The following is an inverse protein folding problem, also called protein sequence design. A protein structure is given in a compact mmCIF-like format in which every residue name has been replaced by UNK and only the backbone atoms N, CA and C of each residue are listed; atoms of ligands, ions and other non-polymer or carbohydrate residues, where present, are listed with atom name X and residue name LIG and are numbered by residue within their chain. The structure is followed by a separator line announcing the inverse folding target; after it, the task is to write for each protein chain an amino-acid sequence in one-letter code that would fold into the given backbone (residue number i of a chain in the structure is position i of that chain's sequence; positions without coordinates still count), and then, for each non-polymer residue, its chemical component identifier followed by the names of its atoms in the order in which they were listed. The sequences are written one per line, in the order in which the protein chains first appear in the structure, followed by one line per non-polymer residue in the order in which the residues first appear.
data_IF_001178620608
#
_entry.id   IF_001178620608
#
_cell.length_a   1.000
_cell.length_b   1.000
_cell.length_c   1.000
_cell.angle_alpha   90.00
_cell.angle_beta   90.00
_cell.angle_gamma   90.00
#
_symmetry.space_group_name_H-M   'P 1'
#
loop_
_entity.id
_entity.type
_entity.pdbx_description
1 polymer ?
#
# COMPACT_ATOMS: atom_id res chain seq x y z
N UNK A 1 -18.66 -18.35 17.23
CA UNK A 1 -17.59 -18.15 16.78
C UNK A 1 -16.85 -17.92 17.52
N UNK A 2 -14.91 -18.34 17.82
CA UNK A 2 -14.61 -17.88 18.69
C UNK A 2 -13.70 -16.69 18.03
N UNK A 3 -13.84 -15.62 19.15
CA UNK A 3 -12.97 -14.73 18.73
C UNK A 3 -11.53 -14.48 18.26
N UNK A 4 -10.93 -14.35 17.34
CA UNK A 4 -9.43 -14.22 17.36
C UNK A 4 -8.45 -14.34 18.33
N UNK A 5 -8.74 -13.81 19.22
CA UNK A 5 -8.28 -13.81 20.76
C UNK A 5 -8.04 -15.38 21.50
N UNK A 6 -8.82 -16.56 20.88
CA UNK A 6 -8.86 -18.06 20.84
C UNK A 6 -7.55 -18.87 20.76
N UNK A 7 -6.78 -18.28 19.72
CA UNK A 7 -5.52 -19.02 19.24
C UNK A 7 -4.45 -19.77 20.00
N UNK A 8 -4.06 -20.46 19.92
CA UNK A 8 -3.21 -20.87 21.07
C UNK A 8 -1.64 -20.79 20.33
N UNK A 9 -0.88 -20.32 21.42
CA UNK A 9 0.18 -19.91 21.55
C UNK A 9 1.14 -20.71 20.41
N UNK A 10 0.82 -21.70 20.15
CA UNK A 10 1.41 -22.31 18.68
C UNK A 10 0.55 -21.95 17.86
N UNK A 11 -0.40 -21.80 17.29
CA UNK A 11 -1.26 -21.53 16.48
C UNK A 11 -0.44 -19.75 16.06
N UNK A 12 -0.18 -18.95 16.58
CA UNK A 12 0.06 -18.03 16.56
C UNK A 12 1.90 -17.85 15.98
N UNK A 13 2.60 -18.84 16.87
CA UNK A 13 3.85 -19.00 15.75
C UNK A 13 4.40 -19.86 14.56
N UNK A 14 3.09 -20.51 14.51
CA UNK A 14 2.61 -21.04 13.42
C UNK A 14 3.07 -19.66 12.46
N UNK A 15 1.65 -19.15 12.50
CA UNK A 15 0.91 -17.56 11.50
C UNK A 15 2.42 -16.79 11.52
N UNK A 16 2.89 -16.80 12.75
CA UNK A 16 4.29 -15.84 12.64
C UNK A 16 5.28 -16.51 11.69
N UNK A 17 5.62 -17.55 11.65
CA UNK A 17 6.50 -18.51 10.94
C UNK A 17 6.55 -18.21 9.10
N UNK A 18 5.07 -18.12 9.11
CA UNK A 18 4.65 -17.80 7.72
C UNK A 18 4.94 -16.71 6.99
N UNK A 19 4.62 -15.62 7.82
CA UNK A 19 5.11 -14.03 7.78
C UNK A 19 6.89 -14.10 7.82
N UNK A 20 7.37 -15.00 8.37
CA UNK A 20 9.13 -14.45 8.99
C UNK A 20 9.79 -15.55 7.86
N UNK A 21 9.18 -16.86 6.90
CA UNK A 21 10.27 -17.67 7.05
C UNK A 21 9.57 -17.75 5.21
N UNK A 22 10.43 -18.53 4.54
CA UNK A 22 10.04 -18.62 2.85
C UNK A 22 9.32 -19.79 3.14
N UNK A 23 8.16 -19.58 3.16
CA UNK A 23 7.34 -20.42 2.95
C UNK A 23 7.12 -20.64 1.35
N UNK A 24 7.37 -22.43 1.21
CA UNK A 24 6.58 -22.72 -0.24
C UNK A 24 5.56 -22.89 -0.36
N UNK A 25 4.85 -22.55 -1.38
CA UNK A 25 3.63 -22.55 -2.17
C UNK A 25 3.44 -24.64 -2.03
N UNK A 26 2.50 -24.50 -1.93
CA UNK A 26 1.39 -25.94 -2.14
C UNK A 26 1.27 -26.23 -3.59
N UNK A 27 0.89 -27.24 -4.00
CA UNK A 27 0.52 -27.95 -5.65
C UNK A 27 -1.02 -26.28 -5.66
N UNK A 28 -1.79 -26.55 -4.53
CA UNK A 28 -3.10 -25.47 -4.56
C UNK A 28 -2.44 -24.24 -4.82
N UNK A 29 -1.79 -23.77 -4.40
CA UNK A 29 -1.15 -22.07 -3.85
C UNK A 29 -0.05 -22.18 -5.07
N UNK A 30 0.74 -23.06 -6.45
CA UNK A 30 1.23 -22.47 -7.22
C UNK A 30 0.87 -21.76 -8.07
N UNK A 31 -0.21 -21.52 -8.87
CA UNK A 31 -0.77 -20.66 -10.13
C UNK A 31 -0.98 -19.05 -9.37
N UNK A 32 -1.72 -18.84 -8.44
CA UNK A 32 -1.68 -18.02 -7.90
C UNK A 32 -0.49 -16.92 -7.43
N UNK A 33 0.46 -18.03 -7.06
CA UNK A 33 1.63 -17.79 -6.27
C UNK A 33 2.46 -17.42 -7.58
N UNK A 34 2.80 -17.94 -8.40
CA UNK A 34 3.68 -17.62 -8.99
C UNK A 34 3.27 -16.27 -9.80
N UNK A 35 1.58 -16.23 -10.09
CA UNK A 35 1.42 -14.82 -10.81
C UNK A 35 1.59 -13.30 -9.97
N UNK A 36 1.63 -13.62 -8.74
CA UNK A 36 1.64 -12.79 -7.45
C UNK A 36 3.27 -12.54 -7.46
N UNK A 37 3.92 -13.62 -7.67
CA UNK A 37 5.67 -13.91 -7.67
C UNK A 37 6.10 -12.77 -8.60
N UNK A 38 5.63 -12.95 -9.60
CA UNK A 38 6.15 -12.12 -11.07
C UNK A 38 5.80 -10.40 -10.89
N UNK A 39 4.82 -10.30 -9.55
CA UNK A 39 4.37 -9.04 -9.47
C UNK A 39 5.45 -7.98 -8.62
N UNK A 40 5.50 -9.13 -7.69
CA UNK A 40 6.40 -9.09 -6.49
C UNK A 40 8.03 -8.80 -6.80
N UNK A 41 8.36 -9.42 -7.49
CA UNK A 41 9.77 -9.57 -8.07
C UNK A 41 10.10 -8.12 -8.90
N UNK A 42 9.41 -7.36 -9.46
CA UNK A 42 9.02 -6.32 -10.54
C UNK A 42 9.31 -4.81 -8.76
N UNK A 43 8.21 -5.56 -8.04
CA UNK A 43 7.90 -4.65 -7.04
C UNK A 43 9.47 -4.05 -6.17
N UNK A 44 10.12 -5.11 -6.51
CA UNK A 44 11.60 -4.20 -6.02
C UNK A 44 12.28 -3.30 -6.83
N UNK A 45 12.00 -3.34 -7.85
CA UNK A 45 13.06 -2.74 -9.14
C UNK A 45 11.84 -1.22 -8.78
N UNK A 46 10.70 -1.41 -8.60
CA UNK A 46 10.15 -0.38 -8.57
C UNK A 46 10.25 0.88 -7.36
N UNK A 47 10.12 0.08 -5.99
CA UNK A 47 11.30 0.73 -5.06
C UNK A 47 12.10 1.27 -5.65
N UNK A 48 13.40 1.11 -5.90
CA UNK A 48 14.88 0.86 -6.03
C UNK A 48 14.70 2.31 -6.84
N UNK A 49 14.05 2.31 -8.21
CA UNK A 49 13.52 3.40 -8.79
C UNK A 49 12.76 4.77 -8.19
N UNK A 50 12.01 4.65 -7.17
CA UNK A 50 11.72 5.71 -6.40
C UNK A 50 12.35 6.30 -5.59
N UNK A 51 13.21 5.48 -5.25
CA UNK A 51 14.30 5.85 -4.43
C UNK A 51 15.15 6.74 -4.29
N UNK A 52 15.80 6.22 -6.29
CA UNK A 52 16.61 6.86 -6.86
C UNK A 52 16.01 8.34 -7.91
N UNK A 53 14.82 8.17 -7.17
CA UNK A 53 13.62 9.63 -7.75
C UNK A 53 14.64 11.08 -7.21
N UNK A 54 15.17 11.41 -8.24
CA UNK A 54 15.35 13.36 -7.84
C UNK A 54 14.88 14.04 -8.29
N UNK A 55 14.02 13.74 -9.06
CA UNK A 55 13.23 15.03 -9.98
C UNK A 55 13.99 15.97 -10.78
N UNK A 56 13.64 16.82 -11.37
CA UNK A 56 14.04 17.81 -12.51
C UNK A 56 13.61 19.01 -11.74
N UNK A 57 13.77 18.92 -10.39
CA UNK A 57 13.14 20.71 -9.96
C UNK A 57 13.83 22.10 -10.49
N UNK A 58 14.99 21.80 -10.49
CA UNK A 58 16.10 22.91 -10.95
C UNK A 58 15.81 23.56 -12.38
N UNK A 59 15.41 22.36 -13.27
CA UNK A 59 15.60 22.59 -14.35
C UNK A 59 14.31 23.08 -15.13
N UNK A 60 13.57 22.68 -14.06
CA UNK A 60 12.38 23.12 -14.36
C UNK A 60 12.08 24.72 -13.73
N UNK A 61 12.65 25.13 -12.69
CA UNK A 61 12.60 26.62 -12.00
C UNK A 61 13.56 27.43 -13.24
N UNK A 62 14.29 26.83 -14.02
CA UNK A 62 15.15 27.55 -14.87
C UNK A 62 14.64 28.10 -15.83
N UNK A 63 13.61 26.79 -16.32
CA UNK A 63 12.90 27.18 -17.57
C UNK A 63 11.40 28.23 -17.34
N UNK A 64 11.06 27.86 -16.03
CA UNK A 64 9.89 28.73 -15.79
C UNK A 64 10.38 30.17 -15.86
N UNK A 65 11.25 30.67 -15.14
CA UNK A 65 12.05 31.93 -15.31
C UNK A 65 12.35 32.61 -16.42
N UNK A 66 12.89 31.73 -17.15
CA UNK A 66 13.40 32.00 -18.66
C UNK A 66 12.42 31.41 -19.50
N UNK A 67 11.60 32.07 -19.90
CA UNK A 67 10.03 31.29 -20.68
C UNK A 67 10.50 31.64 -22.28
N UNK A 68 11.43 32.51 -22.70
CA UNK A 68 12.16 33.00 -24.08
C UNK A 68 13.26 31.88 -24.25
N UNK A 69 14.26 31.53 -23.42
CA UNK A 69 15.05 30.49 -23.37
C UNK A 69 14.71 28.91 -24.08
N UNK A 70 15.00 29.58 -25.31
CA UNK A 70 14.56 27.26 -25.51
C UNK A 70 15.60 26.46 -25.22
N UNK A 71 17.07 26.76 -24.87
CA UNK A 71 17.51 26.00 -24.32
C UNK A 71 17.16 25.39 -23.25
N UNK A 72 16.68 26.29 -22.72
CA UNK A 72 16.13 26.10 -21.04
C UNK A 72 14.88 24.98 -21.13
N UNK A 73 14.00 25.53 -22.10
CA UNK A 73 13.24 24.77 -22.08
C UNK A 73 13.15 23.23 -22.56
N UNK A 74 14.29 23.13 -23.49
CA UNK A 74 14.77 21.87 -23.77
C UNK A 74 15.42 21.03 -22.81
N UNK A 75 16.13 21.75 -22.04
CA UNK A 75 17.27 21.04 -21.24
C UNK A 75 16.01 20.17 -19.82
N UNK A 76 15.13 21.19 -19.70
CA UNK A 76 14.11 20.78 -18.46
C UNK A 76 13.07 19.84 -19.16
N UNK A 77 12.69 20.00 -20.46
CA UNK A 77 12.06 18.54 -21.33
C UNK A 77 12.99 17.69 -20.91
N UNK A 78 13.49 18.01 -21.39
CA UNK A 78 14.53 16.74 -21.75
C UNK A 78 15.17 15.55 -20.56
N UNK A 79 15.24 16.58 -18.86
CA UNK A 79 15.39 16.21 -17.78
C UNK A 79 14.23 15.27 -17.15
N UNK A 80 12.97 16.12 -17.52
CA UNK A 80 11.17 15.92 -17.10
C UNK A 80 10.54 14.15 -17.51
N UNK A 81 11.34 14.05 -18.83
CA UNK A 81 10.71 13.22 -19.81
C UNK A 81 10.72 11.79 -18.91
N UNK A 82 11.87 11.03 -19.02
CA UNK A 82 12.54 9.94 -18.42
C UNK A 82 12.01 9.83 -16.87
N UNK A 83 11.79 10.98 -16.35
CA UNK A 83 11.12 10.97 -14.66
C UNK A 83 9.38 10.79 -14.81
N UNK A 84 8.79 11.42 -16.03
CA UNK A 84 7.68 10.98 -16.25
C UNK A 84 7.58 9.52 -16.69
N UNK A 85 8.25 9.20 -17.47
CA UNK A 85 8.38 7.46 -17.73
C UNK A 85 7.95 6.80 -16.60
N UNK A 86 9.12 6.55 -16.06
CA UNK A 86 9.40 6.25 -14.16
C UNK A 86 7.63 6.67 -13.81
N UNK A 87 6.93 7.54 -13.27
CA UNK A 87 6.18 8.14 -13.19
C UNK A 87 4.84 7.34 -13.56
N UNK A 88 4.55 6.86 -14.93
CA UNK A 88 3.40 6.23 -15.64
C UNK A 88 3.71 4.43 -15.34
N UNK A 89 5.21 4.19 -15.58
CA UNK A 89 5.27 3.01 -14.72
C UNK A 89 5.23 2.66 -13.50
N UNK A 90 4.97 3.26 -12.25
CA UNK A 90 4.63 3.46 -11.13
C UNK A 90 3.85 3.04 -11.13
N UNK A 91 2.44 3.99 -11.88
CA UNK A 91 1.11 3.97 -11.91
C UNK A 91 0.63 2.91 -12.27
N UNK A 92 0.85 2.24 -13.76
CA UNK A 92 0.63 1.15 -14.34
C UNK A 92 1.01 -0.16 -13.44
N UNK A 93 2.01 0.11 -13.00
CA UNK A 93 2.44 -1.09 -12.10
C UNK A 93 1.12 -1.18 -10.39
N UNK A 94 0.79 -0.18 -10.27
CA UNK A 94 -0.26 -0.36 -9.30
C UNK A 94 -1.82 -0.79 -9.83
N UNK A 95 -1.46 -1.12 -11.30
CA UNK A 95 -3.07 -1.71 -11.87
C UNK A 95 -2.79 -3.09 -11.86
N UNK A 96 -1.21 -3.63 -11.62
CA UNK A 96 -0.84 -4.79 -11.55
C UNK A 96 -1.06 -5.42 -10.33
N UNK A 97 -0.80 -4.57 -9.16
CA UNK A 97 -1.04 -4.96 -7.86
C UNK A 97 -1.88 -4.94 -7.30
N UNK A 98 -3.15 -3.96 -7.86
CA UNK A 98 -4.96 -4.43 -8.27
C UNK A 98 -4.93 -5.63 -8.47
N UNK A 99 -4.45 -6.14 -9.45
CA UNK A 99 -5.45 -7.61 -9.50
C UNK A 99 -4.23 -8.78 -8.85
N UNK A 100 -3.38 -8.45 -8.41
CA UNK A 100 -2.64 -9.46 -7.69
C UNK A 100 -3.30 -9.82 -6.21
N UNK A 101 -3.67 -8.56 -5.88
CA UNK A 101 -4.47 -8.44 -4.78
C UNK A 101 -5.60 -8.93 -4.56
N UNK A 102 -6.17 -9.27 -5.44
CA UNK A 102 -7.62 -9.47 -5.95
C UNK A 102 -7.58 -11.19 -5.81
N UNK A 103 -6.45 -12.06 -6.64
CA UNK A 103 -6.30 -13.02 -6.64
C UNK A 103 -6.13 -14.16 -5.67
N UNK A 104 -5.17 -13.25 -4.66
CA UNK A 104 -4.96 -13.68 -3.08
C UNK A 104 -6.14 -13.21 -1.77
N UNK A 105 -6.57 -12.48 -2.72
CA UNK A 105 -8.24 -12.04 -1.75
C UNK A 105 -9.18 -13.13 -2.03
N UNK A 106 -9.01 -13.97 -3.63
CA UNK A 106 -9.99 -14.80 -3.91
C UNK A 106 -9.38 -16.30 -3.33
N UNK A 107 -8.29 -16.70 -3.38
CA UNK A 107 -7.92 -17.63 -2.70
C UNK A 107 -7.40 -17.65 -1.13
N UNK A 108 -7.64 -17.00 -0.31
CA UNK A 108 -7.57 -16.24 1.37
C UNK A 108 -9.06 -16.35 1.95
N UNK A 109 -10.11 -16.20 0.91
CA UNK A 109 -11.29 -16.22 1.76
C UNK A 109 -12.70 -16.82 1.00
N UNK A 110 -11.54 -17.87 -0.32
CA UNK A 110 -12.99 -18.60 -0.61
C UNK A 110 -14.03 -19.96 -0.01
N UNK A 111 -14.71 -20.13 0.11
CA UNK A 111 -15.01 -21.33 0.61
C UNK A 111 -14.28 -22.68 -0.03
N UNK A 112 -14.24 -23.72 1.25
CA UNK A 112 -15.16 -23.99 2.61
C UNK A 112 -14.38 -23.40 3.88
N UNK A 113 -12.95 -22.87 3.75
CA UNK A 113 -12.84 -22.85 5.33
C UNK A 113 -12.70 -21.74 5.32
N UNK A 114 -12.40 -21.66 7.03
CA UNK A 114 -12.52 -20.19 7.66
C UNK A 114 -11.25 -19.18 7.66
N UNK A 115 -10.85 -18.17 7.47
CA UNK A 115 -9.87 -17.40 7.43
C UNK A 115 -8.65 -17.73 7.99
N UNK A 116 -8.84 -18.19 9.32
CA UNK A 116 -7.68 -18.89 9.71
C UNK A 116 -6.99 -19.81 9.72
N UNK A 117 -7.96 -20.47 9.09
CA UNK A 117 -7.71 -22.06 8.32
C UNK A 117 -6.32 -21.28 6.94
N UNK A 118 -7.25 -20.45 6.50
CA UNK A 118 -6.55 -19.94 5.03
C UNK A 118 -5.60 -19.90 5.42
N UNK A 119 -4.76 -18.83 6.14
CA UNK A 119 -3.96 -18.70 6.97
C UNK A 119 -2.76 -19.43 7.31
N UNK A 120 -3.35 -20.23 8.06
CA UNK A 120 -3.01 -21.87 8.13
C UNK A 120 -2.30 -22.73 7.00
N UNK A 121 -3.09 -22.72 6.41
CA UNK A 121 -2.84 -23.43 5.05
C UNK A 121 -2.23 -22.85 3.95
N UNK A 122 -2.64 -21.68 3.41
CA UNK A 122 -1.89 -20.94 2.63
C UNK A 122 -0.38 -20.22 3.03
N UNK A 123 0.08 -20.78 3.62
CA UNK A 123 1.19 -19.87 4.04
C UNK A 123 1.69 -18.98 2.68
N UNK A 124 1.56 -19.39 1.95
CA UNK A 124 3.19 -19.08 0.68
C UNK A 124 2.10 -17.73 0.64
N UNK A 125 0.94 -17.74 0.06
CA UNK A 125 0.27 -16.81 -0.43
C UNK A 125 -0.14 -15.83 0.98
N UNK A 126 -0.56 -16.04 1.57
CA UNK A 126 -0.82 -15.12 3.59
C UNK A 126 0.72 -14.52 3.17
N UNK A 127 1.62 -14.98 3.00
CA UNK A 127 3.58 -14.37 2.73
C UNK A 127 3.15 -13.33 1.77
N UNK A 128 3.17 -13.11 1.06
CA UNK A 128 2.54 -12.68 -0.68
C UNK A 128 1.61 -11.59 -0.16
N UNK A 129 0.57 -11.62 0.31
CA UNK A 129 -0.78 -11.11 0.81
C UNK A 129 0.45 -9.43 1.72
N UNK A 130 1.10 -9.94 2.88
CA UNK A 130 2.09 -8.78 3.58
C UNK A 130 2.96 -8.44 2.64
N UNK A 131 3.81 -9.03 2.33
CA UNK A 131 4.63 -8.76 1.05
C UNK A 131 4.04 -7.43 0.18
N UNK A 132 2.58 -7.82 -0.58
CA UNK A 132 2.37 -6.75 -1.18
C UNK A 132 1.92 -5.48 -0.41
N UNK A 133 1.64 -5.59 0.86
CA UNK A 133 1.18 -4.41 1.98
C UNK A 133 2.46 -3.50 2.01
N UNK A 134 3.50 -4.61 2.26
CA UNK A 134 4.87 -3.58 2.39
C UNK A 134 5.44 -3.08 1.51
N UNK A 135 5.19 -3.59 -0.17
CA UNK A 135 5.61 -2.82 -0.73
C UNK A 135 4.71 -1.84 -0.80
N UNK A 136 3.22 -1.57 -0.74
CA UNK A 136 2.90 -0.77 -0.76
C UNK A 136 3.02 0.67 0.57
N UNK A 137 3.02 0.30 1.57
CA UNK A 137 3.42 1.41 2.49
C UNK A 137 4.59 2.25 2.33
N UNK A 138 6.24 1.40 1.69
CA UNK A 138 7.31 1.20 1.76
C UNK A 138 7.36 2.31 0.40
N UNK A 139 6.42 2.09 -0.26
CA UNK A 139 6.28 3.07 -1.51
C UNK A 139 5.27 4.24 -1.73
N UNK A 140 4.54 4.41 -0.61
CA UNK A 140 4.05 5.39 0.31
C UNK A 140 4.67 6.48 0.81
N UNK A 141 5.45 5.93 1.95
CA UNK A 141 6.66 6.82 2.50
C UNK A 141 7.65 7.43 1.87
N UNK A 142 7.86 6.54 0.49
CA UNK A 142 9.10 7.30 0.12
C UNK A 142 8.23 8.26 -0.93
N UNK A 143 6.82 8.49 -1.61
CA UNK A 143 5.94 9.25 -1.97
C UNK A 143 5.92 10.42 -1.21
N UNK A 144 5.74 10.10 -0.05
CA UNK A 144 5.30 11.34 0.99
C UNK A 144 6.08 12.67 1.32
N UNK A 145 7.43 11.70 0.83
CA UNK A 145 8.93 12.99 1.24
C UNK A 145 9.13 13.29 -0.34
N UNK A 146 8.92 12.99 -1.22
CA UNK A 146 9.60 13.43 -2.17
C UNK A 146 8.01 14.61 -3.58
N UNK A 147 8.21 15.49 -2.68
CA UNK A 147 7.50 16.62 -3.36
C UNK A 147 7.97 16.69 -4.85
N UNK A 148 8.90 16.36 -5.42
CA UNK A 148 9.50 16.35 -6.72
C UNK A 148 8.55 15.83 -7.88
N UNK A 149 7.73 14.79 -7.44
CA UNK A 149 6.81 13.95 -8.32
C UNK A 149 5.42 14.56 -8.88
N UNK A 150 5.03 15.09 -7.78
CA UNK A 150 3.68 16.43 -8.44
C UNK A 150 4.36 17.28 -9.01
N UNK A 151 5.68 17.96 -9.08
CA UNK A 151 5.64 19.19 -9.65
C UNK A 151 6.03 18.92 -11.00
N UNK A 152 7.16 17.50 -11.13
CA UNK A 152 7.79 17.62 -12.37
C UNK A 152 6.14 17.15 -13.35
N UNK A 153 5.36 16.12 -12.78
CA UNK A 153 4.41 15.48 -13.17
C UNK A 153 3.58 16.96 -13.92
N UNK A 154 3.40 17.43 -12.96
CA UNK A 154 2.01 18.98 -12.97
C UNK A 154 3.56 20.06 -14.45
N UNK A 155 4.43 19.57 -14.29
CA UNK A 155 5.29 20.78 -15.10
C UNK A 155 5.01 20.18 -16.38
N UNK A 156 4.95 19.03 -16.85
CA UNK A 156 4.94 17.62 -17.55
C UNK A 156 3.48 18.41 -18.46
N UNK A 157 2.75 18.48 -17.83
CA UNK A 157 1.44 18.00 -18.18
C UNK A 157 1.01 19.55 -18.82
N UNK A 158 1.42 21.00 -18.04
CA UNK A 158 1.33 22.09 -18.56
C UNK A 158 1.83 22.65 -20.06
N UNK A 159 3.53 21.60 -20.14
CA UNK A 159 3.97 21.74 -21.19
C UNK A 159 3.57 20.89 -22.35
N UNK A 160 2.98 19.99 -22.49
CA UNK A 160 2.32 19.22 -23.21
C UNK A 160 0.87 19.81 -23.75
N UNK A 161 0.37 20.38 -23.25
CA UNK A 161 -0.80 21.55 -23.30
C UNK A 161 -0.54 22.68 -23.85
N UNK A 162 0.25 23.66 -23.66
CA UNK A 162 1.25 24.81 -24.42
C UNK A 162 1.33 24.19 -26.03
N UNK A 163 2.27 22.78 -25.60
CA UNK A 163 2.99 22.78 -27.03
C UNK A 163 1.84 21.84 -28.37
N UNK A 164 0.72 21.90 -27.90
CA UNK A 164 -0.62 21.37 -28.87
C UNK A 164 -1.08 22.53 -28.67
N UNK A 165 -1.25 23.75 -28.33
CA UNK A 165 -1.85 24.82 -28.69
C UNK A 165 -1.11 25.49 -29.34
N UNK A 166 0.05 25.47 -29.51
CA UNK A 166 0.28 25.94 -30.91
C UNK A 166 1.47 25.34 -32.05
N UNK A 167 0.61 24.47 -32.17
CA UNK A 167 1.05 23.19 -33.24
C UNK A 167 2.29 22.83 -33.58
N UNK A 168 2.84 23.32 -32.83
CA UNK A 168 4.56 22.49 -32.61
C UNK A 168 4.12 20.96 -32.75
N UNK A 169 3.89 20.54 -33.96
CA UNK A 169 4.80 18.76 -33.67
C UNK A 169 5.37 18.31 -33.50
N UNK A 170 5.92 18.18 -31.74
CA UNK A 170 6.80 17.39 -31.59
C UNK A 170 5.76 15.82 -31.66
N UNK A 171 6.47 15.47 -33.62
CA UNK A 171 6.08 13.73 -33.63
C UNK A 171 6.75 12.84 -32.02
N UNK A 172 7.56 13.27 -30.85
CA UNK A 172 7.24 12.92 -30.25
C UNK A 172 5.72 11.99 -29.67
N UNK A 173 5.51 10.70 -30.17
CA UNK A 173 4.43 10.16 -29.46
C UNK A 173 4.53 10.34 -27.92
N UNK A 174 3.49 11.27 -27.33
CA UNK A 174 3.36 11.15 -26.44
C UNK A 174 2.98 10.34 -25.27
N UNK A 175 4.33 9.87 -24.82
CA UNK A 175 3.99 8.59 -24.17
C UNK A 175 3.14 7.90 -22.91
N UNK A 176 2.52 9.27 -22.49
CA UNK A 176 1.30 9.74 -21.93
C UNK A 176 -0.10 10.39 -22.81
N UNK A 177 -0.57 9.88 -22.86
CA UNK A 177 -2.18 10.44 -23.38
C UNK A 177 -2.76 10.97 -22.24
N UNK A 178 -3.96 12.18 -22.84
CA UNK A 178 -4.59 12.83 -21.65
C UNK A 178 -5.05 12.73 -20.95
N UNK A 179 -5.94 10.91 -21.11
CA UNK A 179 -6.63 10.41 -20.30
C UNK A 179 -5.87 9.25 -19.34
N UNK A 180 -5.01 9.15 -19.26
CA UNK A 180 -3.98 8.31 -18.69
C UNK A 180 -3.00 9.76 -17.53
N UNK A 181 -3.13 10.77 -18.33
CA UNK A 181 -2.50 11.89 -17.14
C UNK A 181 -3.30 12.59 -16.25
N UNK A 182 -4.43 12.19 -16.79
CA UNK A 182 -5.90 12.21 -15.49
C UNK A 182 -6.01 11.32 -14.37
N UNK A 183 -5.41 10.43 -15.13
CA UNK A 183 -5.79 9.57 -14.06
C UNK A 183 -4.50 9.22 -13.04
N UNK A 184 -3.34 9.37 -13.82
CA UNK A 184 -2.30 9.66 -13.17
C UNK A 184 -2.07 10.92 -11.92
N UNK A 185 -2.61 11.64 -12.72
CA UNK A 185 -2.67 13.21 -11.64
C UNK A 185 -3.71 12.75 -10.17
N UNK A 186 -4.89 12.21 -10.84
CA UNK A 186 -5.48 11.64 -9.15
C UNK A 186 -4.69 10.68 -7.84
N UNK A 187 -4.06 9.94 -8.90
CA UNK A 187 -2.87 9.03 -8.04
C UNK A 187 -1.90 9.62 -7.85
N UNK A 188 -1.40 10.71 -7.73
CA UNK A 188 -0.36 11.22 -7.13
C UNK A 188 -0.65 12.07 -6.74
N UNK A 189 -1.89 12.72 -6.74
CA UNK A 189 -2.97 13.62 -5.15
C UNK A 189 -2.88 13.06 -4.17
N UNK A 190 -3.20 11.91 -4.16
CA UNK A 190 -2.92 10.80 -2.99
C UNK A 190 -2.28 11.01 -1.91
N UNK A 191 -2.22 11.62 -0.94
CA UNK A 191 -0.83 10.58 -0.02
C UNK A 191 -0.12 9.63 -0.48
N UNK A 192 -1.32 8.63 -0.11
CA UNK A 192 -1.13 7.40 -0.02
C UNK A 192 -1.50 6.65 -1.55
N UNK A 193 -0.89 6.82 -2.33
CA UNK A 193 -1.16 6.33 -4.25
C UNK A 193 -1.29 5.11 -3.62
N UNK A 194 -0.21 4.08 -3.59
CA UNK A 194 -0.64 2.47 -3.85
C UNK A 194 -1.74 2.09 -2.38
N UNK A 195 -1.93 2.47 -1.14
CA UNK A 195 -2.62 2.00 -0.18
C UNK A 195 -3.67 2.19 -0.67
N UNK A 196 -4.43 3.45 -1.52
CA UNK A 196 -5.77 4.17 -1.76
C UNK A 196 -6.10 2.98 -2.88
N UNK A 197 -5.06 2.52 -3.99
CA UNK A 197 -5.46 2.09 -4.82
C UNK A 197 -5.78 0.20 -4.18
N UNK A 198 -5.67 -0.42 -2.97
CA UNK A 198 -5.44 -1.56 -2.82
C UNK A 198 -6.46 -1.32 -2.03
N UNK A 199 -6.92 -0.08 -1.20
CA UNK A 199 -8.22 -0.29 -0.60
C UNK A 199 -9.90 -0.20 -1.21
N UNK A 200 -9.41 0.68 -2.42
CA UNK A 200 -10.64 0.56 -3.67
C UNK A 200 -10.83 -0.54 -4.37
N UNK A 201 -9.45 -1.39 -4.62
CA UNK A 201 -9.49 -2.78 -5.04
C UNK A 201 -9.86 -4.17 -4.15
N UNK A 202 -10.00 -4.13 -2.42
CA UNK A 202 -10.38 -5.03 -1.64
C UNK A 202 -12.19 -4.39 -1.78
N UNK A 203 -12.34 -3.50 -1.22
CA UNK A 203 -14.08 -2.84 -1.67
C UNK A 203 -14.63 -2.86 -2.78
N UNK A 204 -13.87 -3.63 -4.36
CA UNK A 204 -14.02 -3.82 -5.32
C UNK A 204 -14.43 -5.17 -4.99
N UNK A 205 -13.87 -6.00 -4.39
CA UNK A 205 -13.46 -7.31 -4.88
C UNK A 205 -15.03 -7.76 -4.15
N UNK A 206 -14.80 -7.37 -2.35
CA UNK A 206 -16.11 -7.28 -1.57
C UNK A 206 -17.66 -7.09 -2.53
N UNK A 207 -17.45 -5.95 -3.37
CA UNK A 207 -18.81 -5.81 -3.96
C UNK A 207 -19.45 -6.79 -4.77
N UNK A 208 -18.18 -6.71 -5.87
CA UNK A 208 -18.14 -8.14 -6.91
C UNK A 208 -18.65 -9.38 -6.77
N UNK A 209 -18.17 -9.78 -5.36
CA UNK A 209 -18.30 -11.20 -4.34
C UNK A 209 -19.55 -11.51 -3.78
N UNK A 210 -20.68 -10.89 -4.35
CA UNK A 210 -21.85 -11.09 -3.34
C UNK A 210 -22.11 -11.98 -2.66
N UNK A 211 -21.98 -13.50 -2.91
CA UNK A 211 -22.05 -14.49 -2.57
C UNK A 211 -21.06 -14.95 -1.84
N UNK A 212 -20.22 -14.20 -1.04
CA UNK A 212 -19.05 -15.21 -0.79
C UNK A 212 -19.33 -13.58 0.41
N UNK A 213 -19.55 -14.29 1.82
CA UNK A 213 -20.13 -13.56 2.97
C UNK A 213 -18.54 -12.47 3.16
N UNK A 214 -19.12 -11.09 3.51
CA UNK A 214 -18.06 -10.18 3.71
C UNK A 214 -17.31 -10.41 5.01
N UNK A 215 -17.85 -11.34 5.77
CA UNK A 215 -17.25 -11.60 7.24
C UNK A 215 -15.71 -12.55 6.71
N UNK A 216 -16.01 -13.07 5.92
CA UNK A 216 -14.81 -14.06 5.38
C UNK A 216 -13.52 -13.07 5.03
N UNK A 217 -13.61 -11.97 4.61
CA UNK A 217 -12.27 -11.31 3.95
C UNK A 217 -12.24 -9.97 4.99
N UNK A 218 -13.16 -9.46 6.03
CA UNK A 218 -13.27 -8.63 6.94
C UNK A 218 -12.45 -9.42 8.26
N UNK A 219 -12.76 -10.70 8.23
CA UNK A 219 -11.60 -11.53 9.42
C UNK A 219 -10.27 -12.07 9.04
N UNK A 220 -10.42 -12.08 7.85
CA UNK A 220 -9.17 -12.58 7.12
C UNK A 220 -8.02 -11.30 7.39
N UNK A 221 -8.48 -10.02 7.51
CA UNK A 221 -7.93 -9.16 7.51
C UNK A 221 -7.41 -8.65 9.06
N UNK A 222 -8.62 -9.24 9.88
CA UNK A 222 -8.29 -8.56 11.13
C UNK A 222 -7.43 -9.83 11.99
N UNK A 223 -7.47 -10.96 11.24
CA UNK A 223 -6.70 -12.02 12.00
C UNK A 223 -5.20 -11.81 11.41
N UNK A 224 -4.90 -11.22 10.22
CA UNK A 224 -3.52 -10.63 10.52
C UNK A 224 -2.96 -9.30 11.03
N UNK A 225 -3.93 -8.89 10.85
CA UNK A 225 -3.62 -7.33 12.52
C UNK A 225 -3.37 -7.84 13.71
N UNK A 226 -4.28 -8.93 13.90
CA UNK A 226 -4.20 -9.49 15.83
C UNK A 226 -2.82 -10.38 15.44
N UNK A 227 -2.37 -11.12 14.34
CA UNK A 227 -0.50 -12.21 14.47
C UNK A 227 0.14 -10.97 14.58
N UNK A 228 0.00 -9.98 13.57
CA UNK A 228 1.12 -8.70 13.75
C UNK A 228 1.28 -7.82 14.78
N UNK A 229 -0.22 -7.53 15.59
CA UNK A 229 0.32 -6.54 16.92
C UNK A 229 0.75 -7.84 17.87
N UNK A 230 -0.05 -9.32 18.21
CA UNK A 230 0.71 -10.29 19.41
C UNK A 230 2.27 -10.31 19.21
N UNK A 231 2.49 -10.30 17.75
CA UNK A 231 4.08 -10.44 17.30
C UNK A 231 4.68 -9.60 18.23
N UNK A 232 4.06 -7.96 17.93
CA UNK A 232 4.59 -6.97 18.17
C UNK A 232 5.03 -6.67 19.67
N UNK A 233 4.05 -7.15 20.49
CA UNK A 233 3.26 -6.71 21.94
C UNK A 233 4.05 -7.79 22.99
N UNK A 234 4.14 -8.51 22.29
CA UNK A 234 4.35 -9.99 23.16
C UNK A 234 6.04 -9.90 23.26
N UNK A 235 6.92 -9.73 24.67
CA UNK A 235 8.06 -9.86 24.65
C UNK A 235 9.22 -10.87 24.10
N UNK A 236 8.53 -12.28 23.95
CA UNK A 236 8.97 -13.49 23.69
C UNK A 236 9.39 -13.87 22.34
N UNK A 237 8.08 -12.98 21.58
CA UNK A 237 8.10 -13.05 20.03
C UNK A 237 8.75 -12.00 19.85
N UNK A 238 8.28 -10.64 20.26
CA UNK A 238 9.38 -9.45 19.74
C UNK A 238 11.22 -10.02 19.90
N UNK A 239 11.38 -11.00 20.88
CA UNK A 239 12.92 -11.06 20.82
C UNK A 239 13.73 -12.03 19.57
N UNK A 240 12.07 -12.38 18.85
CA UNK A 240 12.81 -13.35 17.66
C UNK A 240 12.87 -12.36 16.33
N UNK A 241 12.72 -11.22 16.42
CA UNK A 241 12.78 -10.11 15.49
C UNK A 241 14.69 -9.59 15.78
N UNK A 242 15.34 -10.12 14.64
CA UNK A 242 17.05 -10.32 15.06
C UNK A 242 17.18 -9.26 14.10
N UNK A 243 16.28 -8.22 13.13
CA UNK A 243 16.50 -7.21 12.38
C UNK A 243 15.27 -6.19 12.31
N UNK A 244 15.47 -4.83 12.37
CA UNK A 244 14.69 -3.78 12.79
C UNK A 244 13.86 -3.68 11.17
N UNK A 245 14.25 -4.28 10.10
CA UNK A 245 13.74 -4.33 9.28
C UNK A 245 12.68 -5.08 8.77
N UNK A 246 12.52 -6.43 9.11
CA UNK A 246 11.30 -7.45 9.80
C UNK A 246 10.36 -6.84 10.55
N UNK A 247 10.94 -6.00 11.80
CA UNK A 247 9.91 -5.24 12.35
C UNK A 247 8.72 -4.31 12.49
N UNK A 248 9.75 -3.92 10.66
CA UNK A 248 9.28 -2.34 10.04
C UNK A 248 8.07 -3.03 9.50
N UNK A 249 8.76 -4.54 9.28
CA UNK A 249 7.25 -4.88 7.93
C UNK A 249 6.55 -5.79 8.77
N UNK A 250 6.79 -6.19 10.26
CA UNK A 250 5.30 -6.66 10.62
C UNK A 250 4.34 -5.41 11.00
N UNK A 251 4.74 -3.68 11.23
CA UNK A 251 4.30 -3.15 11.68
C UNK A 251 3.96 -2.17 9.86
N UNK A 252 4.04 -2.62 9.14
CA UNK A 252 4.00 -1.72 7.75
C UNK A 252 2.56 -3.12 7.29
N UNK A 253 2.85 -4.15 7.15
CA UNK A 253 1.37 -5.47 7.23
C UNK A 253 0.08 -5.14 8.36
N UNK A 254 0.52 -4.58 9.41
CA UNK A 254 -0.53 -4.21 10.48
C UNK A 254 -1.35 -3.24 9.90
N UNK A 255 -0.92 -1.99 9.75
CA UNK A 255 -1.13 -1.15 9.12
C UNK A 255 -2.19 -0.73 8.34
N UNK A 256 -1.12 -2.07 7.02
CA UNK A 256 -1.90 -1.84 5.75
C UNK A 256 -3.52 -2.54 6.30
N UNK A 257 -3.52 -3.71 6.64
CA UNK A 257 -4.50 -4.73 6.74
C UNK A 257 -5.26 -3.83 7.73
N UNK A 258 -5.11 -2.88 8.79
CA UNK A 258 -6.21 -2.42 9.50
C UNK A 258 -6.41 -1.18 8.54
N UNK A 259 -6.20 -0.78 7.30
CA UNK A 259 -6.46 0.80 6.93
C UNK A 259 -7.39 -0.40 5.68
N UNK A 260 -7.57 -1.65 5.08
CA UNK A 260 -8.38 -2.45 3.75
C UNK A 260 -9.76 -2.57 5.10
N UNK A 261 -8.89 -3.06 5.97
CA UNK A 261 -10.59 -3.46 6.83
C UNK A 261 -11.40 -2.06 7.49
N UNK A 262 -10.79 -0.89 7.50
CA UNK A 262 -11.97 -0.21 8.09
C UNK A 262 -12.78 0.06 6.61
N UNK A 263 -12.00 0.34 5.21
CA UNK A 263 -12.95 0.74 4.17
C UNK A 263 -14.14 -0.35 3.98
N UNK A 264 -13.39 -1.52 4.21
CA UNK A 264 -13.94 -2.80 3.63
C UNK A 264 -16.03 -3.05 4.87
N UNK A 265 -15.08 -2.76 6.05
CA UNK A 265 -15.73 -3.44 7.24
C UNK A 265 -17.47 -2.54 7.31
N UNK A 266 -18.75 -2.32 7.66
CA UNK A 266 -19.31 -1.94 7.48
C UNK A 266 -19.61 -0.66 8.47
N UNK A 267 -18.89 -1.07 9.76
CA UNK A 267 -18.65 -0.02 11.00
C UNK A 267 -17.17 0.25 11.16
N UNK A 268 -16.65 0.00 10.45
CA UNK A 268 -14.75 0.58 9.97
C UNK A 268 -13.95 0.12 11.12
N UNK A 269 -12.63 0.36 11.12
CA UNK A 269 -11.81 -0.49 12.23
C UNK A 269 -11.96 0.15 13.57
N UNK A 270 -12.66 1.48 14.12
CA UNK A 270 -12.86 1.89 14.83
C UNK A 270 -14.02 1.69 16.33
N UNK A 271 -15.23 1.49 15.28
CA UNK A 271 -16.29 0.46 16.24
C UNK A 271 -15.95 -0.63 16.93
N UNK A 272 -16.65 -0.04 18.35
CA UNK A 272 -16.45 -1.17 19.31
C UNK A 272 -16.76 -2.53 19.45
N UNK A 273 -17.39 -2.80 18.00
CA UNK A 273 -17.74 -4.06 18.02
C UNK A 273 -16.95 -4.81 16.56
N UNK A 274 -15.87 -3.51 16.58
CA UNK A 274 -14.43 -4.33 15.32
C UNK A 274 -13.59 -5.01 16.13
N UNK A 275 -13.61 -6.28 15.40
CA UNK A 275 -12.10 -7.30 15.82
C UNK A 275 -10.64 -6.82 15.55
N UNK A 276 -10.75 -5.66 15.73
CA UNK A 276 -9.09 -5.00 15.39
C UNK A 276 -9.24 -4.35 16.68
N UNK A 277 -8.05 -4.45 17.78
CA UNK A 277 -7.69 -4.14 18.87
C UNK A 277 -7.07 -2.73 18.24
N UNK A 278 -7.56 -1.32 18.33
CA UNK A 278 -6.86 -0.28 17.51
C UNK A 278 -6.30 0.57 18.72
N UNK A 279 -6.10 -0.37 19.74
CA UNK A 279 -5.55 0.84 20.85
C UNK A 279 -4.27 0.01 21.26
N UNK A 280 -3.99 -1.32 21.61
CA UNK A 280 -3.15 -2.32 21.40
C UNK A 280 -2.62 -2.14 19.90
N UNK A 281 -3.31 -1.95 18.76
CA UNK A 281 -2.03 -1.48 17.63
C UNK A 281 -1.59 0.00 17.68
N UNK A 282 -1.82 1.07 17.96
CA UNK A 282 -1.71 2.51 17.93
C UNK A 282 -0.45 2.46 19.17
N UNK A 283 -0.45 1.52 20.14
CA UNK A 283 0.43 1.53 21.12
C UNK A 283 2.02 1.26 20.69
N UNK A 284 2.04 -0.58 20.20
CA UNK A 284 3.33 -0.89 19.42
C UNK A 284 3.86 0.01 18.46
N UNK A 285 2.62 0.88 17.83
CA UNK A 285 3.64 1.85 16.95
C UNK A 285 4.17 3.03 17.33
N UNK A 286 3.51 3.60 18.77
CA UNK A 286 4.39 4.53 19.25
C UNK A 286 5.35 4.04 20.35
N UNK A 287 5.28 2.85 20.89
CA UNK A 287 6.51 2.03 21.22
C UNK A 287 7.52 2.48 20.56
N UNK A 288 7.86 2.53 19.39
CA UNK A 288 8.74 2.43 18.53
C UNK A 288 9.16 4.17 18.67
N UNK A 289 10.75 4.17 17.82
CA UNK A 289 11.24 5.35 17.80
C UNK A 289 10.55 6.60 16.75
N UNK A 290 10.15 7.45 17.46
CA UNK A 290 9.10 8.65 16.56
C UNK A 290 9.19 8.89 14.75
N UNK A 291 10.31 8.83 14.60
CA UNK A 291 11.39 8.57 13.59
C UNK A 291 11.08 7.39 12.21
N UNK A 292 10.81 6.50 13.14
CA UNK A 292 10.38 5.01 12.26
C UNK A 292 9.25 4.95 12.05
N UNK A 293 8.31 5.43 12.36
CA UNK A 293 6.44 4.97 12.83
C UNK A 293 5.81 5.85 12.22
N UNK A 294 6.36 7.48 12.02
CA UNK A 294 5.65 8.39 11.84
C UNK A 294 4.96 8.40 10.44
N UNK A 295 5.51 7.91 9.37
CA UNK A 295 4.75 7.70 8.57
C UNK A 295 3.44 6.58 8.26
N UNK A 296 3.73 5.42 9.06
CA UNK A 296 2.78 4.51 9.49
C UNK A 296 0.75 5.52 10.31
N UNK A 297 1.80 5.96 11.43
CA UNK A 297 0.53 6.70 12.11
C UNK A 297 0.15 8.22 10.87
N UNK A 298 0.78 8.71 9.95
CA UNK A 298 0.47 9.53 9.36
C UNK A 298 -0.90 8.71 8.55
N UNK A 299 -0.66 7.80 8.10
CA UNK A 299 -1.52 6.80 7.28
C UNK A 299 -3.08 6.71 8.10
N UNK A 300 -2.58 5.77 9.14
CA UNK A 300 -3.77 5.66 10.17
C UNK A 300 -4.16 6.57 10.08
N UNK A 301 -3.87 8.11 10.19
CA UNK A 301 -4.68 9.49 10.56
C UNK A 301 -5.14 9.99 9.00
N UNK A 302 -4.65 10.17 8.13
CA UNK A 302 -5.14 10.64 7.05
C UNK A 302 -6.20 9.48 5.40
N UNK A 303 -5.64 8.20 5.74
CA UNK A 303 -6.03 7.38 4.83
C UNK A 303 -7.31 6.24 5.32
N UNK A 304 -7.28 6.80 6.79
CA UNK A 304 -8.89 5.60 7.23
C UNK A 304 -9.98 6.49 6.87
N UNK A 305 -10.85 5.96 6.54
CA UNK A 305 -12.83 6.64 6.15
C UNK A 305 -13.28 6.69 7.66
N UNK A 306 -13.45 5.73 8.84
CA UNK A 306 -13.85 6.29 10.14
C UNK A 306 -13.49 6.38 11.50
N UNK A 307 -11.87 6.95 11.24
CA UNK A 307 -11.22 7.37 12.28
C UNK A 307 -12.33 8.74 12.85
N UNK A 308 -12.83 9.30 11.77
CA UNK A 308 -13.09 10.95 12.19
C UNK A 308 -15.18 10.52 12.52
N UNK A 309 -15.72 9.77 12.66
CA UNK A 309 -16.90 9.52 13.03
C UNK A 309 -16.93 9.66 14.26
N UNK A 310 -18.37 10.75 14.67
CA UNK A 310 -18.45 10.82 16.11
C UNK A 310 -19.06 9.03 17.18
N UNK A 311 -18.92 8.19 15.88
CA UNK A 311 -18.95 7.15 17.28
C UNK A 311 -17.51 6.33 17.64
N UNK A 312 -16.48 7.05 17.11
CA UNK A 312 -14.73 6.68 17.55
C UNK A 312 -14.72 7.43 18.74
N UNK A 313 -14.25 6.23 19.26
CA UNK A 313 -13.81 7.03 20.84
C UNK A 313 -12.85 7.76 21.12
N UNK A 314 -12.83 8.96 21.58
CA UNK A 314 -11.97 10.29 21.90
C UNK A 314 -10.52 9.70 22.75
N UNK A 315 -10.75 8.64 22.62
CA UNK A 315 -9.40 7.93 23.50
C UNK A 315 -8.24 7.65 22.26
N UNK A 316 -9.21 7.22 21.27
CA UNK A 316 -8.03 6.74 20.12
C UNK A 316 -7.88 7.43 19.73
N UNK A 317 -8.99 8.70 18.93
CA UNK A 317 -8.56 9.82 18.13
C UNK A 317 -7.25 10.80 18.89
N UNK A 318 -7.31 10.81 20.55
CA UNK A 318 -6.18 11.59 21.07
C UNK A 318 -4.62 11.14 21.06
N UNK A 319 -5.22 9.40 21.13
CA UNK A 319 -4.08 8.44 20.38
C UNK A 319 -2.75 9.17 19.18
N UNK A 320 -4.07 9.69 18.22
CA UNK A 320 -3.31 9.78 16.64
C UNK A 320 -3.44 10.90 16.66
N UNK A 321 -3.48 11.87 17.40
CA UNK A 321 -3.16 13.62 17.85
C UNK A 321 -1.80 13.32 18.59
#
# INVERSE_FOLDING_TARGET
MSSPSQASPESWLSLWSTFAADAQPTEAETAVWNQVNAVLEEAQTILAELQSYTGAGQEIREAIQNPSDLQLQEKAWNAVCPLVAKLKRFYEFSLRLENALRSLLEALTSPPYAPTQHLEREQALAKQFAEILHFTLSFDELKMTNPAIQNDFSYYRRTISRNRINNLQLDAESEVNNEMANRMSLFYAEATPMLKTLSNATTKFVSENKTLPIEDTTDCLSTMACVCRVMLETPEYRSRFTNTETLLFCMRVMVGVIILYDHVHPVGAFAKTSKIDMKGCIKVLKDQPSNSTEGLLNALRYTTRHLNDDTTSKQIRALLQ
#
